data_IF_837263444002
#
_entry.id   IF_837263444002
#
_cell.length_a   1.000
_cell.length_b   1.000
_cell.length_c   1.000
_cell.angle_alpha   90.00
_cell.angle_beta   90.00
_cell.angle_gamma   90.00
#
_symmetry.space_group_name_H-M   'P 1'
#
loop_
_entity.id
_entity.type
_entity.pdbx_description
1 polymer ?
#
# COMPACT_ATOMS: atom_id res chain seq x y z
N UNK A 1 -9.02 22.65 31.23
CA UNK A 1 -9.50 21.99 30.30
C UNK A 1 -8.53 20.88 30.03
N UNK A 2 -7.28 20.53 30.46
CA UNK A 2 -6.36 19.98 29.62
C UNK A 2 -5.58 18.92 30.13
N UNK A 3 -6.32 18.25 31.12
CA UNK A 3 -5.71 17.54 32.38
C UNK A 3 -6.49 16.22 32.35
N UNK A 4 -7.69 15.97 32.16
CA UNK A 4 -8.13 14.58 32.11
C UNK A 4 -8.22 13.84 30.44
N UNK A 5 -7.47 13.69 30.31
CA UNK A 5 -7.03 13.18 28.58
C UNK A 5 -6.02 12.28 29.63
N UNK A 6 -5.71 11.82 30.59
CA UNK A 6 -4.17 10.52 30.95
C UNK A 6 -4.81 9.17 31.41
N UNK A 7 -5.80 9.14 30.96
CA UNK A 7 -6.22 7.76 31.72
C UNK A 7 -6.51 6.82 30.35
N UNK A 8 -6.07 7.00 29.04
CA UNK A 8 -6.04 6.12 28.16
C UNK A 8 -5.26 4.96 28.51
N UNK A 9 -6.26 3.98 29.08
CA UNK A 9 -5.46 2.11 28.72
C UNK A 9 -4.58 2.48 27.64
N UNK A 10 -3.59 2.12 27.51
CA UNK A 10 -2.75 1.88 26.31
C UNK A 10 -2.51 0.24 25.62
N UNK A 11 -3.00 0.08 24.38
CA UNK A 11 -3.14 -1.09 23.73
C UNK A 11 -1.44 -1.86 24.27
N UNK A 12 -2.09 -3.01 24.94
CA UNK A 12 -0.91 -3.62 25.29
C UNK A 12 0.09 -4.20 23.88
N UNK A 13 1.32 -4.69 23.63
CA UNK A 13 1.90 -5.52 22.77
C UNK A 13 0.76 -6.66 22.80
N UNK A 14 0.66 -7.54 23.51
CA UNK A 14 -0.35 -8.24 23.36
C UNK A 14 -1.05 -8.15 22.90
N UNK A 15 -2.11 -7.01 22.82
CA UNK A 15 -3.37 -6.83 22.00
C UNK A 15 -3.24 -6.66 20.69
N UNK A 16 -2.84 -6.18 20.47
CA UNK A 16 -1.88 -5.41 19.04
C UNK A 16 -1.74 -7.03 18.31
N UNK A 17 -0.71 -8.07 19.14
CA UNK A 17 -0.66 -8.99 18.76
C UNK A 17 -1.61 -9.52 18.44
N UNK A 18 -2.05 -9.91 19.23
CA UNK A 18 -4.12 -10.96 19.17
C UNK A 18 -4.37 -10.74 18.10
N UNK A 19 -4.40 -9.21 17.87
CA UNK A 19 -5.35 -8.22 16.53
C UNK A 19 -4.98 -8.93 15.72
N UNK A 20 -3.51 -8.43 15.41
CA UNK A 20 -2.91 -9.06 14.24
C UNK A 20 -3.15 -10.60 14.09
N UNK A 21 -3.06 -11.35 14.84
CA UNK A 21 -2.95 -12.87 14.92
C UNK A 21 -4.83 -12.95 14.13
N UNK A 22 -5.74 -12.08 14.44
CA UNK A 22 -6.98 -12.91 14.39
C UNK A 22 -7.39 -12.52 12.89
N UNK A 23 -6.36 -11.84 11.84
CA UNK A 23 -6.47 -11.35 10.53
C UNK A 23 -5.58 -11.83 9.92
N UNK A 24 -4.45 -12.64 10.43
CA UNK A 24 -3.16 -13.16 9.70
C UNK A 24 -3.61 -13.45 8.12
N UNK A 25 -4.34 -13.61 7.56
CA UNK A 25 -4.67 -13.83 6.50
C UNK A 25 -4.49 -12.48 5.30
N UNK A 26 -4.40 -11.35 6.01
CA UNK A 26 -4.70 -9.70 5.88
C UNK A 26 -2.80 -9.98 5.10
N UNK A 27 -1.97 -10.42 6.47
CA UNK A 27 -0.53 -10.31 6.30
C UNK A 27 0.35 -11.25 4.61
N UNK A 28 -0.54 -12.65 4.78
CA UNK A 28 -0.51 -13.46 3.63
C UNK A 28 -0.50 -12.89 2.40
N UNK A 29 -2.11 -12.03 2.17
CA UNK A 29 -2.00 -11.07 1.04
C UNK A 29 -0.97 -10.38 0.58
N UNK A 30 -0.71 -9.72 1.61
CA UNK A 30 0.77 -8.63 1.46
C UNK A 30 2.13 -9.16 0.82
N UNK A 31 2.36 -10.03 1.94
CA UNK A 31 3.33 -10.77 1.50
C UNK A 31 3.33 -11.42 0.24
N UNK A 32 2.31 -12.04 -0.66
CA UNK A 32 2.16 -12.70 -1.79
C UNK A 32 2.75 -11.33 -2.78
N UNK A 33 1.76 -10.03 -2.45
CA UNK A 33 1.74 -8.99 -3.21
C UNK A 33 2.89 -8.29 -3.53
N UNK A 34 3.79 -8.01 -2.16
CA UNK A 34 5.35 -7.53 -2.08
C UNK A 34 6.34 -8.60 -2.67
N UNK A 35 6.46 -9.96 -2.46
CA UNK A 35 6.67 -10.72 -3.25
C UNK A 35 6.80 -10.87 -4.80
N UNK A 36 5.26 -10.70 -5.44
CA UNK A 36 5.42 -10.53 -6.64
C UNK A 36 6.01 -9.21 -7.39
N UNK A 37 5.70 -8.44 -6.12
CA UNK A 37 6.47 -7.09 -7.04
C UNK A 37 8.10 -6.68 -7.08
N UNK A 38 8.47 -7.18 -6.01
CA UNK A 38 9.93 -7.27 -5.63
C UNK A 38 10.61 -8.47 -6.31
N UNK A 39 10.60 -9.38 -6.56
CA UNK A 39 10.56 -10.22 -7.22
C UNK A 39 10.59 -10.44 -8.49
N UNK A 40 9.34 -9.86 -9.12
CA UNK A 40 9.26 -9.57 -10.43
C UNK A 40 9.87 -8.51 -11.40
N UNK A 41 10.17 -7.14 -10.44
CA UNK A 41 11.26 -5.82 -10.83
C UNK A 41 12.21 -7.09 -10.88
N UNK A 42 12.93 -7.46 -9.84
CA UNK A 42 14.14 -8.46 -9.81
C UNK A 42 14.40 -9.28 -11.19
N UNK A 43 13.51 -10.10 -11.48
CA UNK A 43 13.41 -10.77 -12.29
C UNK A 43 13.71 -9.75 -13.93
N UNK A 44 12.85 -9.03 -13.83
CA UNK A 44 12.71 -7.91 -15.46
C UNK A 44 14.19 -7.46 -15.27
N UNK A 45 14.90 -6.96 -14.34
CA UNK A 45 15.97 -6.05 -14.01
C UNK A 45 17.24 -7.01 -14.70
N UNK A 46 17.05 -8.31 -14.38
CA UNK A 46 18.16 -9.34 -14.65
C UNK A 46 17.67 -10.28 -15.80
N UNK A 47 16.78 -10.26 -16.13
CA UNK A 47 16.88 -10.73 -17.30
C UNK A 47 16.96 -10.66 -18.40
N UNK A 48 17.62 -9.25 -18.97
CA UNK A 48 18.64 -8.94 -19.91
C UNK A 48 19.54 -10.25 -20.26
N UNK A 49 20.44 -9.90 -18.87
CA UNK A 49 21.76 -10.13 -18.48
C UNK A 49 21.62 -11.80 -18.39
N UNK A 50 20.74 -12.55 -19.05
CA UNK A 50 21.05 -14.10 -19.09
C UNK A 50 21.21 -14.76 -20.26
N UNK A 51 22.68 -15.30 -20.37
CA UNK A 51 22.93 -15.87 -21.79
C UNK A 51 22.99 -15.15 -22.91
N UNK A 52 23.36 -13.95 -22.86
CA UNK A 52 23.41 -12.93 -24.11
C UNK A 52 25.16 -13.05 -24.31
N UNK A 53 25.18 -13.85 -24.79
CA UNK A 53 26.53 -13.79 -25.72
C UNK A 53 26.68 -12.65 -26.93
N UNK A 54 26.90 -11.17 -26.22
CA UNK A 54 26.74 -10.79 -27.74
C UNK A 54 28.22 -10.54 -28.16
N UNK A 55 27.98 -10.89 -29.28
CA UNK A 55 29.36 -10.54 -30.31
C UNK A 55 29.19 -9.61 -30.75
N UNK A 56 30.26 -8.83 -31.29
CA UNK A 56 30.56 -7.48 -31.50
C UNK A 56 31.28 -8.05 -32.94
N UNK A 57 30.33 -7.80 -33.95
CA UNK A 57 30.84 -7.87 -34.88
C UNK A 57 32.19 -6.56 -35.77
N UNK A 58 33.31 -6.73 -35.86
CA UNK A 58 34.20 -5.61 -36.21
C UNK A 58 34.54 -6.17 -37.72
N UNK A 59 34.47 -4.86 -38.76
CA UNK A 59 35.45 -5.09 -40.00
C UNK A 59 36.95 -4.79 -39.54
N UNK A 60 37.94 -5.46 -39.43
CA UNK A 60 39.13 -4.98 -39.77
C UNK A 60 40.40 -5.41 -41.30
N UNK A 61 41.58 -4.37 -41.40
CA UNK A 61 42.04 -4.79 -42.46
C UNK A 61 43.24 -5.47 -41.70
N UNK A 62 43.91 -6.61 -41.85
CA UNK A 62 44.71 -7.74 -41.40
C UNK A 62 46.10 -8.00 -42.84
N UNK A 63 47.00 -7.65 -41.88
CA UNK A 63 48.02 -8.05 -42.99
C UNK A 63 48.96 -8.65 -41.79
N UNK A 64 49.97 -9.66 -42.47
CA UNK A 64 50.72 -10.54 -41.75
C UNK A 64 51.92 -10.34 -42.56
N UNK A 65 52.86 -10.46 -41.67
CA UNK A 65 54.53 -10.42 -42.07
C UNK A 65 55.04 -11.57 -41.28
N UNK A 66 56.29 -11.97 -41.95
CA UNK A 66 57.18 -13.36 -41.12
C UNK A 66 58.18 -12.58 -41.11
N UNK A 67 58.73 -12.56 -40.02
CA UNK A 67 59.76 -12.10 -39.44
C UNK A 67 60.87 -13.51 -40.02
N UNK A 68 62.16 -12.65 -40.62
CA UNK A 68 63.06 -13.18 -41.27
C UNK A 68 63.92 -13.46 -40.18
N UNK A 69 64.84 -14.54 -40.11
CA UNK A 69 66.15 -14.87 -39.00
C UNK A 69 66.92 -13.69 -39.18
N UNK A 70 67.59 -13.43 -38.30
CA UNK A 70 68.38 -12.11 -38.65
C UNK A 70 69.23 -12.68 -37.17
N UNK A 71 70.13 -13.24 -36.88
CA UNK A 71 70.93 -13.45 -35.65
C UNK A 71 70.43 -15.02 -34.31
N UNK A 72 71.22 -16.21 -34.83
CA UNK A 72 70.85 -17.13 -33.54
C UNK A 72 70.68 -16.85 -32.37
N UNK A 73 70.26 -15.96 -31.85
CA UNK A 73 69.68 -15.20 -30.67
C UNK A 73 68.58 -14.77 -30.31
N UNK A 74 67.34 -15.86 -30.15
CA UNK A 74 66.19 -15.20 -29.28
C UNK A 74 65.14 -14.67 -30.25
N UNK A 75 64.65 -15.36 -31.21
CA UNK A 75 63.54 -15.61 -32.18
C UNK A 75 62.26 -14.87 -31.23
N UNK A 76 61.71 -15.08 -30.22
CA UNK A 76 60.56 -14.93 -29.10
C UNK A 76 60.37 -13.10 -29.10
N UNK A 77 62.14 -12.18 -28.66
CA UNK A 77 61.70 -11.11 -28.62
C UNK A 77 61.27 -10.20 -29.82
N UNK A 78 61.63 -10.57 -30.73
CA UNK A 78 61.44 -10.36 -32.23
C UNK A 78 60.07 -9.80 -32.70
N UNK A 79 59.09 -10.35 -32.18
CA UNK A 79 57.31 -9.77 -32.34
C UNK A 79 57.14 -8.80 -32.13
N UNK A 80 57.63 -8.55 -30.69
CA UNK A 80 57.59 -7.62 -29.76
C UNK A 80 57.97 -6.29 -30.37
N UNK A 81 59.80 -6.53 -30.58
CA UNK A 81 60.54 -5.56 -31.16
C UNK A 81 59.61 -5.01 -32.23
N UNK A 82 59.27 -5.72 -33.34
CA UNK A 82 58.86 -5.06 -34.29
C UNK A 82 57.54 -4.31 -34.06
N UNK A 83 56.54 -4.80 -33.18
CA UNK A 83 55.33 -4.07 -33.07
C UNK A 83 55.85 -2.76 -32.11
N UNK A 84 57.21 -2.75 -31.55
CA UNK A 84 57.41 -1.15 -31.07
C UNK A 84 57.83 -0.70 -31.94
N UNK A 85 58.70 -0.81 -32.98
CA UNK A 85 59.20 -0.22 -34.13
C UNK A 85 58.31 0.16 -34.99
N UNK A 86 56.88 -0.45 -35.33
CA UNK A 86 56.05 0.18 -36.15
C UNK A 86 55.17 1.21 -35.29
N UNK A 87 55.29 1.57 -33.82
CA UNK A 87 54.59 2.55 -33.42
C UNK A 87 55.87 3.60 -32.79
N UNK A 88 56.79 3.21 -33.65
CA UNK A 88 57.77 4.36 -33.27
C UNK A 88 57.72 5.72 -33.74
N UNK A 89 58.37 6.75 -33.62
CA UNK A 89 58.43 8.10 -34.16
C UNK A 89 58.86 8.16 -35.44
N UNK A 90 60.35 7.29 -35.84
CA UNK A 90 60.57 7.01 -37.24
C UNK A 90 60.02 6.30 -38.14
N UNK A 91 58.84 5.36 -37.86
CA UNK A 91 57.82 4.68 -39.07
C UNK A 91 56.61 5.61 -38.88
N UNK A 92 56.58 6.50 -38.03
CA UNK A 92 55.25 7.71 -37.89
C UNK A 92 55.65 8.70 -39.23
N UNK A 93 56.85 8.99 -38.82
CA UNK A 93 57.44 10.10 -40.10
C UNK A 93 57.30 9.28 -41.04
N UNK A 94 58.64 8.03 -41.45
CA UNK A 94 58.20 7.76 -43.21
C UNK A 94 56.98 7.39 -43.32
N UNK A 95 56.23 7.16 -43.12
CA UNK A 95 54.22 6.48 -42.78
C UNK A 95 53.59 8.10 -43.45
N UNK A 96 53.96 8.82 -42.79
CA UNK A 96 53.27 10.34 -42.95
C UNK A 96 53.84 10.69 -44.25
N UNK A 97 55.34 10.61 -44.89
CA UNK A 97 56.02 10.63 -46.21
C UNK A 97 55.75 9.64 -47.01
N UNK A 98 55.45 8.42 -47.10
CA UNK A 98 54.79 7.90 -47.80
C UNK A 98 53.38 8.37 -48.48
N UNK A 99 52.67 8.01 -47.42
CA UNK A 99 51.46 8.28 -47.75
C UNK A 99 50.77 9.88 -47.77
N UNK A 100 51.80 11.04 -47.42
CA UNK A 100 51.26 12.22 -47.20
C UNK A 100 49.30 12.07 -46.71
N UNK A 101 49.32 11.42 -45.94
CA UNK A 101 48.56 11.31 -44.64
C UNK A 101 49.12 12.39 -43.36
N UNK A 102 48.06 13.39 -43.34
CA UNK A 102 48.47 14.49 -41.87
C UNK A 102 47.88 13.44 -40.77
N UNK A 103 48.57 13.40 -39.89
CA UNK A 103 48.09 12.72 -38.79
C UNK A 103 49.10 13.04 -37.50
N UNK A 104 48.54 13.04 -36.15
CA UNK A 104 49.91 12.93 -34.92
C UNK A 104 50.05 11.89 -34.93
N UNK A 105 51.48 11.80 -34.16
CA UNK A 105 52.01 10.31 -33.43
C UNK A 105 51.09 9.48 -32.93
N UNK A 106 50.70 10.36 -31.79
CA UNK A 106 49.09 9.54 -30.99
C UNK A 106 47.83 8.40 -31.98
N UNK A 107 47.77 9.33 -33.06
CA UNK A 107 46.44 9.00 -34.03
C UNK A 107 46.87 8.38 -34.42
N UNK A 108 48.19 8.07 -35.17
CA UNK A 108 48.94 6.63 -36.01
C UNK A 108 49.19 5.67 -35.06
N UNK A 109 49.76 5.44 -33.58
CA UNK A 109 49.93 4.86 -32.90
C UNK A 109 48.31 3.93 -32.69
N UNK A 110 47.47 4.79 -32.63
CA UNK A 110 46.09 4.57 -31.84
C UNK A 110 45.21 3.40 -32.82
N UNK A 111 45.62 3.95 -34.12
CA UNK A 111 44.88 3.43 -35.43
C UNK A 111 44.97 2.13 -35.60
N UNK A 112 46.37 1.35 -35.15
CA UNK A 112 46.23 -0.11 -35.25
C UNK A 112 47.12 -0.71 -34.25
N UNK A 113 46.52 -1.93 -34.32
CA UNK A 113 47.45 -3.05 -33.41
C UNK A 113 47.99 -4.05 -33.88
N UNK A 114 48.69 -4.79 -33.12
CA UNK A 114 49.68 -6.51 -33.64
C UNK A 114 49.63 -7.42 -32.94
N UNK A 115 48.99 -8.50 -33.80
CA UNK A 115 49.18 -9.85 -32.98
C UNK A 115 50.56 -10.61 -33.13
N UNK A 116 51.29 -11.22 -32.17
CA UNK A 116 51.95 -12.52 -32.50
C UNK A 116 51.53 -13.52 -31.89
N UNK A 117 51.04 -14.56 -32.67
CA UNK A 117 50.67 -16.20 -32.34
C UNK A 117 51.84 -16.89 -31.45
N UNK A 118 51.42 -16.94 -30.29
CA UNK A 118 52.54 -17.46 -29.38
C UNK A 118 53.26 -18.93 -30.20
N UNK A 119 54.31 -18.74 -30.28
CA UNK A 119 56.08 -19.47 -30.54
C UNK A 119 55.96 -19.41 -32.15
N UNK A 120 55.21 -18.39 -32.71
CA UNK A 120 55.04 -18.26 -34.08
C UNK A 120 56.13 -17.15 -34.31
N UNK A 121 56.53 -17.20 -36.09
CA UNK A 121 57.39 -16.01 -36.36
C UNK A 121 56.43 -15.33 -37.22
N UNK A 122 55.39 -15.39 -37.38
CA UNK A 122 53.97 -13.96 -37.75
C UNK A 122 53.42 -13.08 -36.74
N UNK A 123 53.88 -11.89 -37.15
CA UNK A 123 53.14 -11.02 -36.71
C UNK A 123 52.01 -10.61 -37.52
N UNK A 124 50.94 -10.37 -36.58
CA UNK A 124 49.82 -9.72 -38.20
C UNK A 124 49.28 -8.24 -37.55
N UNK A 125 49.61 -7.73 -38.48
CA UNK A 125 49.06 -6.44 -37.79
C UNK A 125 47.49 -6.02 -38.31
N UNK A 126 46.46 -5.21 -37.34
CA UNK A 126 44.63 -4.81 -37.80
C UNK A 126 44.79 -3.20 -37.86
N UNK A 127 43.90 -3.10 -38.42
CA UNK A 127 43.20 -1.59 -38.35
C UNK A 127 42.00 -1.87 -38.32
N UNK A 128 40.82 -1.25 -37.20
CA UNK A 128 39.99 -1.79 -37.34
C UNK A 128 39.02 -1.00 -38.32
N UNK A 129 37.87 -0.60 -38.45
CA UNK A 129 36.79 0.52 -39.39
C UNK A 129 35.74 -0.23 -39.47
N UNK A 130 35.07 0.77 -39.08
CA UNK A 130 34.82 2.70 -38.66
C UNK A 130 36.02 2.71 -37.36
N UNK A 131 36.76 3.29 -37.67
CA UNK A 131 37.35 4.14 -36.38
C UNK A 131 37.69 5.70 -36.50
N UNK A 132 37.88 6.15 -35.46
CA UNK A 132 38.25 7.90 -35.39
C UNK A 132 39.35 7.38 -33.82
N UNK A 133 40.50 8.35 -34.29
CA UNK A 133 41.22 8.68 -33.05
C UNK A 133 42.39 9.65 -33.38
N UNK A 134 41.78 10.58 -32.33
CA UNK A 134 42.57 11.84 -32.22
C UNK A 134 42.10 13.23 -33.26
N UNK A 135 42.41 12.85 -34.22
CA UNK A 135 42.54 13.76 -35.47
C UNK A 135 42.26 13.38 -36.79
N UNK A 136 42.65 12.14 -36.72
CA UNK A 136 42.50 10.96 -38.11
C UNK A 136 41.40 10.28 -37.95
N UNK A 137 40.47 10.00 -39.03
CA UNK A 137 39.06 9.03 -38.89
C UNK A 137 39.66 8.08 -40.39
N UNK A 138 39.18 6.45 -39.78
CA UNK A 138 39.26 5.61 -41.20
C UNK A 138 37.81 5.00 -41.19
N UNK A 139 37.04 5.09 -42.25
CA UNK A 139 35.63 5.56 -42.14
C UNK A 139 35.49 4.07 -43.26
N UNK A 140 36.05 3.50 -44.10
CA UNK A 140 35.91 2.60 -45.19
C UNK A 140 37.15 1.59 -45.14
N UNK A 141 36.99 0.81 -45.83
CA UNK A 141 37.85 -0.40 -46.43
C UNK A 141 38.73 -0.06 -46.99
N UNK A 142 38.81 0.84 -47.79
CA UNK A 142 39.79 1.65 -48.86
C UNK A 142 40.99 2.07 -48.69
N UNK A 143 40.49 3.43 -47.29
CA UNK A 143 41.63 3.94 -46.21
C UNK A 143 42.04 2.62 -45.54
N UNK A 144 41.18 1.96 -44.99
CA UNK A 144 42.17 0.77 -43.80
C UNK A 144 43.55 0.23 -44.51
N UNK A 145 43.28 -0.25 -46.07
CA UNK A 145 43.83 -0.96 -46.61
C UNK A 145 45.27 0.42 -47.07
N UNK A 146 44.74 1.87 -47.34
CA UNK A 146 45.69 2.85 -47.64
C UNK A 146 46.52 2.43 -46.60
N UNK A 147 46.08 3.10 -45.11
CA UNK A 147 46.51 2.82 -44.09
C UNK A 147 47.81 1.54 -43.84
N UNK A 148 46.89 0.74 -43.87
CA UNK A 148 48.30 -0.44 -43.45
C UNK A 148 49.42 -0.51 -44.70
N UNK A 149 48.91 -0.48 -45.90
CA UNK A 149 49.99 -0.90 -46.75
C UNK A 149 50.99 0.44 -46.32
N UNK A 150 50.86 1.84 -46.37
CA UNK A 150 51.45 2.99 -45.75
C UNK A 150 52.52 2.36 -44.54
N UNK A 151 51.73 1.79 -43.38
CA UNK A 151 52.07 1.58 -42.61
C UNK A 151 53.28 0.35 -43.12
N UNK A 152 52.90 -1.11 -43.70
CA UNK A 152 54.01 -1.87 -43.94
C UNK A 152 55.04 -1.42 -44.54
N UNK A 153 55.06 -0.69 -45.89
CA UNK A 153 56.56 -0.32 -46.27
C UNK A 153 57.16 1.29 -45.54
N UNK A 154 56.46 1.88 -44.40
CA UNK A 154 57.37 2.64 -43.12
C UNK A 154 58.07 1.38 -42.53
N UNK A 155 57.25 0.43 -42.41
CA UNK A 155 58.14 -0.22 -41.19
C UNK A 155 59.05 -0.71 -42.08
N UNK A 156 59.16 -1.35 -42.97
CA UNK A 156 60.21 -2.31 -44.05
C UNK A 156 61.17 -1.09 -43.83
N UNK A 157 60.37 0.07 -44.87
CA UNK A 157 62.20 0.94 -44.92
C UNK A 157 62.64 1.32 -43.97
N UNK A 158 61.90 1.80 -42.53
CA UNK A 158 62.69 1.90 -41.18
C UNK A 158 63.46 0.81 -40.84
N UNK A 159 63.07 -0.54 -40.80
CA UNK A 159 63.94 -1.63 -40.28
C UNK A 159 65.00 -1.62 -40.90
N UNK A 160 65.03 -1.64 -42.37
CA UNK A 160 65.88 -1.95 -43.78
C UNK A 160 67.17 -0.51 -43.53
N UNK A 161 66.97 0.45 -43.39
CA UNK A 161 67.38 1.70 -42.96
C UNK A 161 68.39 1.05 -41.52
N UNK A 162 67.85 0.41 -40.41
CA UNK A 162 68.27 0.36 -39.00
C UNK A 162 69.33 -0.91 -38.89
N UNK A 163 68.86 -1.53 -39.75
CA UNK A 163 69.36 -3.56 -39.26
C UNK A 163 69.94 -3.52 -41.12
N UNK A 164 70.18 -2.44 -41.78
CA UNK A 164 70.71 -2.70 -43.12
C UNK A 164 70.46 -3.77 -44.16
N UNK A 165 69.39 -5.13 -43.01
CA UNK A 165 69.22 -6.40 -44.66
C UNK A 165 67.37 -6.18 -44.11
N UNK A 166 66.90 -6.64 -44.52
CA UNK A 166 64.64 -6.99 -44.96
C UNK A 166 64.61 -7.92 -43.18
N UNK A 167 63.87 -7.44 -42.95
CA UNK A 167 63.76 -8.33 -41.10
C UNK A 167 62.51 -8.79 -41.70
N UNK A 168 61.64 -8.79 -42.13
CA UNK A 168 60.45 -9.25 -42.42
C UNK A 168 60.24 -9.86 -43.71
N UNK A 169 59.30 -10.61 -43.71
CA UNK A 169 58.67 -10.68 -45.71
C UNK A 169 57.30 -10.58 -45.28
N UNK A 170 56.57 -9.37 -46.40
CA UNK A 170 55.05 -10.16 -46.41
C UNK A 170 54.61 -11.41 -46.74
N UNK A 171 53.61 -12.09 -45.34
CA UNK A 171 53.11 -13.55 -45.69
C UNK A 171 51.38 -13.39 -46.64
N UNK A 172 51.05 -12.27 -45.98
CA UNK A 172 49.51 -11.91 -46.72
C UNK A 172 49.62 -10.32 -46.67
N UNK A 173 49.16 -9.79 -48.05
CA UNK A 173 48.73 -8.29 -48.41
C UNK A 173 47.90 -8.06 -47.60
N UNK A 174 47.56 -6.37 -47.20
CA UNK A 174 46.55 -5.97 -46.98
C UNK A 174 45.45 -6.57 -47.07
N UNK A 175 44.03 -7.43 -46.66
CA UNK A 175 43.01 -7.70 -46.81
C UNK A 175 41.75 -7.55 -45.87
N UNK A 176 40.79 -7.07 -46.26
CA UNK A 176 39.99 -7.03 -45.19
C UNK A 176 38.87 -8.53 -44.54
N UNK A 177 39.11 -8.96 -43.17
CA UNK A 177 38.64 -10.06 -42.69
C UNK A 177 37.53 -8.99 -41.70
N UNK A 178 36.21 -10.10 -41.80
CA UNK A 178 35.36 -10.12 -40.35
C UNK A 178 35.62 -10.66 -38.62
N UNK A 179 36.17 -9.65 -38.22
CA UNK A 179 36.49 -10.71 -36.55
C UNK A 179 35.40 -10.56 -36.20
N UNK A 180 34.70 -11.40 -35.12
CA UNK A 180 33.68 -11.86 -34.57
C UNK A 180 34.61 -11.44 -32.88
N UNK A 181 34.34 -10.71 -31.94
CA UNK A 181 34.64 -10.75 -31.08
C UNK A 181 33.66 -10.76 -30.16
N UNK A 182 33.74 -11.84 -28.98
CA UNK A 182 32.85 -12.29 -27.99
C UNK A 182 33.37 -11.09 -27.05
N UNK A 183 32.45 -9.75 -26.83
CA UNK A 183 32.30 -8.57 -25.71
C UNK A 183 31.99 -9.43 -24.61
N UNK A 184 32.73 -9.17 -23.69
CA UNK A 184 32.40 -9.71 -22.09
C UNK A 184 31.42 -9.41 -21.74
N UNK A 185 30.49 -9.54 -21.82
CA UNK A 185 28.94 -8.87 -21.68
C UNK A 185 29.36 -9.86 -20.28
N UNK A 186 28.73 -8.84 -19.26
CA UNK A 186 28.08 -9.05 -18.04
C UNK A 186 26.87 -10.03 -18.13
N UNK A 187 27.25 -11.34 -18.53
CA UNK A 187 26.71 -12.92 -18.26
C UNK A 187 26.44 -13.38 -16.83
N UNK A 188 25.02 -13.48 -16.54
CA UNK A 188 24.53 -13.71 -15.31
C UNK A 188 24.35 -15.70 -15.37
N UNK A 189 24.76 -16.53 -14.49
CA UNK A 189 24.58 -17.92 -14.55
C UNK A 189 22.90 -18.31 -14.48
N UNK A 190 22.23 -18.81 -15.18
CA UNK A 190 20.82 -19.28 -14.28
C UNK A 190 20.70 -19.56 -13.15
N UNK A 191 21.96 -20.20 -12.86
CA UNK A 191 21.63 -20.57 -10.80
C UNK A 191 21.75 -19.09 -9.86
N UNK A 192 22.83 -18.17 -10.63
CA UNK A 192 22.73 -16.82 -9.78
C UNK A 192 21.04 -16.16 -10.04
N UNK A 193 21.04 -16.04 -11.48
CA UNK A 193 19.32 -15.50 -11.55
C UNK A 193 18.50 -15.96 -10.49
N UNK A 194 18.52 -16.78 -10.54
CA UNK A 194 17.57 -17.56 -9.84
C UNK A 194 17.43 -17.31 -8.04
N UNK A 195 18.64 -17.68 -7.62
CA UNK A 195 19.19 -17.18 -6.55
C UNK A 195 19.16 -15.64 -6.38
N UNK A 196 18.75 -14.61 -6.88
CA UNK A 196 18.77 -13.15 -6.95
C UNK A 196 17.20 -12.65 -7.00
N UNK A 197 16.79 -13.55 -7.74
CA UNK A 197 15.00 -13.67 -7.51
C UNK A 197 14.35 -14.25 -6.65
N UNK A 198 14.78 -15.29 -6.06
CA UNK A 198 14.47 -16.23 -4.58
C UNK A 198 14.50 -15.24 -3.58
N UNK A 199 15.82 -14.51 -3.48
CA UNK A 199 16.38 -13.70 -2.18
C UNK A 199 15.63 -12.17 -2.21
N UNK A 200 14.99 -11.84 -3.64
CA UNK A 200 14.34 -10.77 -4.05
C UNK A 200 12.83 -11.13 -3.30
N UNK A 201 12.20 -12.59 -3.04
CA UNK A 201 10.91 -12.86 -3.13
C UNK A 201 11.10 -12.92 -1.75
N UNK A 202 12.22 -13.75 -1.05
CA UNK A 202 12.33 -13.31 0.33
C UNK A 202 11.80 -12.45 1.27
N UNK A 203 12.93 -11.07 0.58
CA UNK A 203 12.74 -9.89 1.12
C UNK A 203 11.43 -8.98 1.33
N UNK A 204 10.59 -9.61 -0.11
CA UNK A 204 9.23 -9.00 0.03
C UNK A 204 8.60 -9.32 0.13
N UNK A 205 8.40 -11.03 0.79
CA UNK A 205 7.26 -11.22 1.77
C UNK A 205 7.85 -10.51 3.21
N UNK A 206 8.84 -10.03 3.65
CA UNK A 206 8.93 -10.16 5.18
C UNK A 206 8.63 -8.32 5.06
N UNK A 207 8.75 -7.80 3.89
CA UNK A 207 8.32 -6.20 3.79
C UNK A 207 7.14 -6.59 3.82
N UNK A 208 6.40 -7.29 3.19
CA UNK A 208 4.74 -6.87 2.89
C UNK A 208 4.61 -7.62 4.29
N UNK A 209 4.98 -8.29 5.17
CA UNK A 209 4.27 -8.72 6.50
C UNK A 209 4.57 -7.46 7.49
N UNK A 210 5.78 -6.65 7.05
CA UNK A 210 6.08 -5.68 8.15
C UNK A 210 5.35 -4.41 7.89
N UNK A 211 4.87 -3.93 6.64
CA UNK A 211 4.02 -3.25 6.19
C UNK A 211 2.20 -3.53 7.11
N UNK A 212 2.07 -4.79 6.78
CA UNK A 212 0.70 -5.06 7.21
C UNK A 212 0.38 -4.30 8.75
N UNK A 213 1.46 -5.66 9.32
CA UNK A 213 1.77 -4.80 10.81
C UNK A 213 1.77 -3.39 11.25
N UNK A 214 2.22 -2.65 10.35
CA UNK A 214 2.41 -1.09 10.79
C UNK A 214 1.21 -0.50 10.00
N UNK A 215 0.53 -0.94 9.56
CA UNK A 215 -0.54 -0.34 8.86
C UNK A 215 -2.12 -1.13 9.59
N UNK A 216 -2.19 -1.93 9.76
CA UNK A 216 -3.01 -1.88 10.94
C UNK A 216 -2.94 -1.92 12.18
N UNK A 217 -2.04 -1.73 12.64
CA UNK A 217 -1.58 -1.05 13.75
C UNK A 217 -1.83 -0.09 14.35
N UNK A 218 -1.72 0.76 13.27
CA UNK A 218 -2.09 2.63 12.78
C UNK A 218 -3.80 2.80 12.70
N UNK A 219 -4.01 1.71 12.16
CA UNK A 219 -5.53 1.57 12.13
C UNK A 219 -6.42 0.98 12.94
N UNK A 220 -5.99 0.48 13.82
CA UNK A 220 -6.75 0.00 15.19
C UNK A 220 -6.31 1.15 16.39
N UNK A 221 -5.25 1.84 16.04
CA UNK A 221 -5.09 3.44 16.70
C UNK A 221 -6.33 4.44 16.11
N UNK A 222 -6.51 4.31 15.35
CA UNK A 222 -7.12 5.36 15.07
C UNK A 222 -8.53 5.15 15.10
N UNK A 223 -9.18 3.99 14.36
CA UNK A 223 -10.51 3.16 14.65
C UNK A 223 -10.77 2.73 16.27
N UNK A 224 -10.20 3.00 17.19
CA UNK A 224 -10.09 2.24 18.38
C UNK A 224 -11.69 2.13 18.55
N UNK A 225 -11.92 0.64 19.09
CA UNK A 225 -13.11 0.21 19.50
C UNK A 225 -13.05 -0.06 20.77
N UNK A 226 -13.90 -0.79 21.71
CA UNK A 226 -14.00 -1.18 23.01
C UNK A 226 -13.42 -2.46 23.76
N UNK A 227 -12.70 -2.68 23.83
CA UNK A 227 -11.78 -4.04 24.23
C UNK A 227 -13.20 -4.95 24.83
N UNK A 228 -13.91 -4.32 25.84
CA UNK A 228 -15.14 -5.49 25.84
C UNK A 228 -16.39 -4.71 27.02
N UNK A 229 -17.34 -4.84 27.61
CA UNK A 229 -18.12 -4.12 28.03
C UNK A 229 -17.83 -3.12 29.01
N UNK A 230 -17.16 -3.84 29.83
CA UNK A 230 -16.26 -3.14 31.13
C UNK A 230 -15.35 -1.10 31.01
N UNK A 231 -14.89 -1.30 29.31
CA UNK A 231 -14.40 -0.22 28.96
C UNK A 231 -15.41 0.93 28.49
N UNK A 232 -16.77 -0.23 28.25
CA UNK A 232 -17.75 1.32 27.80
C UNK A 232 -18.53 1.62 29.15
N UNK A 233 -18.43 1.01 29.47
CA UNK A 233 -19.25 1.62 31.21
C UNK A 233 -18.19 2.65 31.93
N UNK A 234 -16.93 2.29 31.87
CA UNK A 234 -15.70 3.01 32.52
C UNK A 234 -15.57 4.42 31.51
N UNK A 235 -16.29 4.36 30.16
CA UNK A 235 -16.21 5.41 29.04
C UNK A 235 -17.45 6.22 29.30
N UNK A 236 -18.54 5.59 29.71
CA UNK A 236 -19.84 6.74 29.75
C UNK A 236 -20.35 6.72 31.64
N UNK A 237 -19.60 5.97 32.76
CA UNK A 237 -19.46 6.50 33.47
C UNK A 237 -20.89 6.25 34.33
N UNK A 238 -21.82 4.67 33.51
CA UNK A 238 -22.54 4.52 33.90
C UNK A 238 -22.68 2.71 33.57
N UNK A 239 -23.65 2.49 34.67
CA UNK A 239 -24.04 0.85 35.04
C UNK A 239 -24.42 -0.57 33.42
N UNK A 240 -23.13 -1.45 32.96
CA UNK A 240 -23.89 -2.11 32.66
C UNK A 240 -25.17 -2.91 33.12
N UNK A 241 -26.06 -2.45 32.40
CA UNK A 241 -27.45 -3.29 32.53
C UNK A 241 -27.42 -4.78 31.87
N UNK A 242 -27.09 -5.14 31.12
CA UNK A 242 -26.91 -6.46 30.76
C UNK A 242 -25.78 -6.35 29.45
N UNK A 243 -25.03 -7.79 29.54
CA UNK A 243 -24.47 -7.98 27.65
C UNK A 243 -25.13 -8.99 26.77
N UNK A 244 -25.81 -8.60 25.62
CA UNK A 244 -26.66 -9.39 24.59
C UNK A 244 -25.35 -10.12 23.59
N UNK A 245 -24.85 -11.67 24.10
CA UNK A 245 -24.48 -12.07 23.33
C UNK A 245 -24.81 -13.45 22.60
N UNK A 246 -23.95 -13.78 21.56
CA UNK A 246 -24.82 -14.97 21.12
C UNK A 246 -24.82 -16.30 21.99
N UNK A 247 -24.94 -16.49 22.72
CA UNK A 247 -24.92 -17.29 23.98
C UNK A 247 -26.57 -17.30 24.81
N UNK A 248 -26.66 -15.59 24.95
CA UNK A 248 -27.90 -15.40 25.86
C UNK A 248 -28.97 -15.31 25.44
N UNK A 249 -30.23 -15.83 26.41
CA UNK A 249 -31.41 -15.39 25.52
C UNK A 249 -31.61 -14.14 25.49
N UNK A 250 -32.17 -13.70 24.52
CA UNK A 250 -32.14 -11.84 24.24
C UNK A 250 -33.40 -11.80 25.27
N UNK A 251 -34.35 -12.33 25.18
CA UNK A 251 -35.96 -12.19 25.90
C UNK A 251 -35.76 -11.97 27.54
N UNK A 252 -34.28 -12.48 27.83
CA UNK A 252 -34.26 -12.55 29.30
C UNK A 252 -33.32 -11.51 29.74
N UNK A 253 -32.82 -11.01 28.87
CA UNK A 253 -31.92 -9.54 28.79
C UNK A 253 -32.67 -8.10 29.00
N UNK A 254 -33.81 -8.66 27.69
CA UNK A 254 -34.96 -7.35 27.87
C UNK A 254 -35.56 -7.35 29.29
N UNK A 255 -35.71 -8.78 29.92
CA UNK A 255 -36.72 -8.35 31.10
C UNK A 255 -35.92 -7.65 32.52
N UNK A 256 -34.04 -8.25 32.38
CA UNK A 256 -33.93 -7.72 33.16
C UNK A 256 -33.38 -6.23 32.69
N UNK A 257 -34.10 -5.32 31.60
CA UNK A 257 -33.22 -4.18 31.39
C UNK A 257 -34.52 -3.60 31.43
N UNK A 258 -35.75 -3.99 31.56
CA UNK A 258 -37.09 -3.68 31.88
C UNK A 258 -36.92 -3.08 33.45
N UNK A 259 -36.53 -4.03 34.36
CA UNK A 259 -36.97 -4.15 35.56
C UNK A 259 -35.63 -3.60 36.50
N UNK A 260 -34.60 -2.87 35.72
CA UNK A 260 -33.59 -2.09 35.91
C UNK A 260 -33.81 -0.37 35.80
N UNK A 261 -34.55 -0.36 34.67
CA UNK A 261 -34.95 0.86 34.69
C UNK A 261 -36.54 0.94 35.33
N UNK A 262 -36.99 -0.20 35.72
CA UNK A 262 -38.65 0.30 36.50
C UNK A 262 -37.97 0.57 37.70
N UNK A 263 -37.02 0.61 38.23
CA UNK A 263 -36.66 1.34 40.02
C UNK A 263 -36.92 2.39 40.51
N UNK A 264 -37.79 3.30 39.70
CA UNK A 264 -37.98 4.54 40.13
C UNK A 264 -39.23 4.64 40.90
N UNK A 265 -38.89 4.92 42.43
CA UNK A 265 -40.41 5.12 43.20
C UNK A 265 -41.41 6.29 42.84
N UNK A 266 -41.43 6.28 41.51
CA UNK A 266 -42.39 7.51 40.90
C UNK A 266 -44.22 6.98 41.19
N UNK A 267 -45.25 7.74 41.60
CA UNK A 267 -46.58 7.33 40.91
C UNK A 267 -46.51 8.33 39.73
N UNK A 268 -46.50 7.83 38.60
CA UNK A 268 -46.91 8.34 37.29
C UNK A 268 -46.66 7.61 35.90
N UNK A 269 -46.41 8.17 35.16
CA UNK A 269 -46.15 7.52 33.72
C UNK A 269 -44.04 7.73 33.55
N UNK A 270 -43.86 6.53 33.55
CA UNK A 270 -42.01 6.66 33.01
C UNK A 270 -41.94 6.75 32.23
N UNK A 271 -41.26 8.28 31.73
CA UNK A 271 -40.57 7.55 29.57
C UNK A 271 -39.11 7.38 29.77
N UNK A 272 -39.01 6.77 28.81
CA UNK A 272 -37.64 5.81 28.95
C UNK A 272 -37.17 6.58 26.96
N UNK A 273 -36.09 6.50 27.08
CA UNK A 273 -35.41 6.93 26.29
C UNK A 273 -34.27 5.85 25.94
N UNK A 274 -34.14 5.41 24.65
CA UNK A 274 -33.25 4.37 23.87
C UNK A 274 -32.67 5.22 23.60
N UNK A 275 -31.07 5.63 23.72
CA UNK A 275 -30.13 6.63 22.84
C UNK A 275 -29.29 5.65 22.07
N UNK A 276 -29.65 4.75 20.88
CA UNK A 276 -28.77 3.85 20.26
C UNK A 276 -27.87 4.36 19.08
N UNK A 277 -26.26 3.79 19.62
CA UNK A 277 -25.66 3.86 18.38
C UNK A 277 -25.43 2.52 17.74
N UNK A 278 -25.29 2.67 16.33
CA UNK A 278 -25.21 1.78 15.52
C UNK A 278 -26.65 1.20 15.12
N UNK A 279 -26.45 0.15 13.80
CA UNK A 279 -27.38 -0.61 13.70
C UNK A 279 -27.88 -2.01 14.37
N UNK A 280 -27.56 -1.99 15.64
CA UNK A 280 -28.19 -2.76 16.76
C UNK A 280 -29.38 -2.63 17.28
N UNK A 281 -29.69 -1.52 17.40
CA UNK A 281 -30.46 -1.05 18.96
C UNK A 281 -31.61 -0.79 17.94
N UNK A 282 -32.44 -0.67 16.64
CA UNK A 282 -33.64 -1.17 16.31
C UNK A 282 -34.69 -1.76 16.52
N UNK A 283 -34.70 -2.92 17.57
CA UNK A 283 -35.30 -4.00 18.03
C UNK A 283 -35.30 -3.54 19.83
N UNK A 284 -34.17 -2.70 20.31
CA UNK A 284 -34.17 -2.95 21.62
C UNK A 284 -35.67 -2.07 22.96
N UNK A 285 -35.67 -0.73 21.66
CA UNK A 285 -36.98 0.00 22.57
C UNK A 285 -38.63 -1.20 22.34
N UNK A 286 -38.22 -1.77 20.90
CA UNK A 286 -39.55 -2.75 21.06
C UNK A 286 -40.07 -3.85 21.77
N UNK A 287 -38.55 -4.53 21.90
CA UNK A 287 -38.38 -5.49 23.13
C UNK A 287 -38.54 -5.06 24.41
N UNK A 288 -38.17 -4.12 24.87
CA UNK A 288 -38.26 -3.39 26.43
C UNK A 288 -40.26 -3.21 26.15
N UNK A 289 -40.44 -2.54 25.68
CA UNK A 289 -42.30 -1.95 25.60
C UNK A 289 -42.99 -3.24 25.47
N UNK A 290 -42.46 -4.39 24.66
CA UNK A 290 -43.38 -5.75 25.05
C UNK A 290 -43.28 -6.09 26.09
N UNK A 291 -41.91 -5.86 27.15
CA UNK A 291 -41.49 -6.66 28.05
C UNK A 291 -42.68 -6.03 29.36
N UNK A 292 -42.83 -4.52 29.16
CA UNK A 292 -44.00 -4.30 29.76
C UNK A 292 -45.70 -4.26 29.97
N UNK A 293 -45.54 -4.41 28.39
CA UNK A 293 -46.84 -4.39 28.02
C UNK A 293 -47.23 -6.31 28.49
N UNK A 294 -46.27 -7.01 28.31
CA UNK A 294 -46.34 -8.26 28.84
C UNK A 294 -46.80 -8.42 30.07
N UNK A 295 -46.18 -7.83 31.37
CA UNK A 295 -46.75 -7.62 32.64
C UNK A 295 -47.97 -7.04 32.59
N UNK A 296 -48.86 -6.35 31.63
CA UNK A 296 -50.05 -5.75 31.68
C UNK A 296 -49.95 -4.04 31.91
N UNK A 297 -48.80 -3.72 31.52
CA UNK A 297 -48.57 -2.22 31.76
C UNK A 297 -48.75 -1.68 30.75
N UNK A 298 -49.76 -0.62 30.44
CA UNK A 298 -50.22 0.02 29.48
C UNK A 298 -49.24 0.97 29.13
N UNK A 299 -48.09 0.66 27.94
CA UNK A 299 -47.20 0.94 27.27
C UNK A 299 -47.18 1.89 25.95
N UNK A 300 -46.75 2.86 25.71
CA UNK A 300 -47.02 3.63 24.13
C UNK A 300 -44.96 3.30 23.86
N UNK A 301 -44.80 2.94 22.28
CA UNK A 301 -43.83 3.04 21.43
C UNK A 301 -43.53 3.99 20.91
N UNK A 302 -43.01 4.90 21.37
CA UNK A 302 -42.54 5.92 20.29
C UNK A 302 -41.71 5.88 18.98
N UNK A 303 -41.65 5.38 18.09
CA UNK A 303 -40.49 4.95 17.27
C UNK A 303 -40.27 6.04 16.15
N UNK A 304 -38.81 6.56 16.56
CA UNK A 304 -38.15 8.18 15.86
C UNK A 304 -37.56 7.20 14.11
N UNK A 305 -36.89 5.68 14.81
CA UNK A 305 -35.95 5.37 13.50
C UNK A 305 -37.01 4.43 12.54
N UNK A 306 -38.22 4.45 12.87
CA UNK A 306 -39.18 3.68 11.81
C UNK A 306 -39.23 5.01 10.23
N UNK A 307 -38.90 4.10 8.86
CA UNK A 307 -38.92 4.73 8.04
C UNK A 307 -40.91 4.84 7.30
N UNK A 308 -41.65 4.82 7.99
CA UNK A 308 -43.08 4.67 7.16
C UNK A 308 -43.45 5.75 6.65
N UNK A 309 -44.60 5.20 5.54
CA UNK A 309 -45.12 6.13 4.74
C UNK A 309 -46.09 6.73 4.81
N UNK A 310 -47.06 5.93 6.21
CA UNK A 310 -48.33 6.55 6.57
C UNK A 310 -48.90 7.67 6.55
N UNK A 311 -50.28 8.88 6.11
CA UNK A 311 -50.24 9.59 5.79
C UNK A 311 -50.72 10.16 7.29
N UNK A 312 -50.84 9.42 8.52
CA UNK A 312 -51.26 9.63 9.88
C UNK A 312 -50.17 9.67 10.55
N UNK A 313 -49.11 9.84 10.38
CA UNK A 313 -47.83 9.56 10.49
C UNK A 313 -47.77 10.79 12.03
N UNK A 314 -46.58 10.40 12.90
CA UNK A 314 -46.12 11.39 14.20
C UNK A 314 -45.70 12.69 13.23
N UNK A 315 -44.92 12.66 12.78
CA UNK A 315 -44.38 13.86 11.43
C UNK A 315 -45.67 14.80 11.17
N UNK A 316 -46.74 13.73 10.50
CA UNK A 316 -47.47 14.63 9.57
C UNK A 316 -48.53 15.28 11.08
N UNK A 317 -48.37 15.11 12.19
CA UNK A 317 -49.37 15.35 13.20
C UNK A 317 -48.28 16.17 13.87
N UNK A 318 -47.31 16.36 13.73
CA UNK A 318 -46.29 17.28 14.44
C UNK A 318 -46.17 18.81 13.43
N UNK A 319 -45.99 18.40 11.95
CA UNK A 319 -46.41 19.50 11.39
C UNK A 319 -47.28 20.59 11.24
N UNK A 320 -48.58 19.66 11.32
CA UNK A 320 -49.56 20.23 11.25
C UNK A 320 -50.51 19.88 9.96
N UNK A 321 -49.93 18.75 9.19
CA UNK A 321 -50.68 18.20 8.43
C UNK A 321 -51.61 17.24 9.05
N UNK A 322 -51.72 17.04 9.47
CA UNK A 322 -52.84 15.76 10.22
C UNK A 322 -53.48 16.81 11.82
N UNK A 323 -54.61 16.38 11.79
CA UNK A 323 -54.86 17.01 13.18
C UNK A 323 -55.49 15.74 14.01
N UNK A 324 -55.16 14.83 13.29
CA UNK A 324 -55.57 13.28 14.32
C UNK A 324 -54.07 12.52 13.83
N UNK A 325 -54.18 11.86 15.44
CA UNK A 325 -52.48 10.90 14.83
C UNK A 325 -52.95 9.72 15.65
N UNK A 326 -52.97 8.77 14.38
CA UNK A 326 -53.41 7.42 14.55
C UNK A 326 -52.28 6.95 15.32
N UNK A 327 -52.66 5.99 16.62
CA UNK A 327 -52.15 5.07 17.24
C UNK A 327 -52.02 3.86 16.09
N UNK A 328 -50.76 2.83 16.37
CA UNK A 328 -51.17 1.48 15.59
C UNK A 328 -50.96 0.55 16.77
N UNK A 329 -52.22 -0.02 17.20
CA UNK A 329 -52.22 -1.29 18.34
C UNK A 329 -51.52 -2.50 18.23
N UNK A 330 -50.73 -2.97 18.77
CA UNK A 330 -50.08 -3.97 18.93
C UNK A 330 -50.41 -5.14 19.76
N UNK A 331 -51.53 -4.84 20.92
CA UNK A 331 -51.56 -6.04 21.64
C UNK A 331 -52.38 -5.01 22.73
N UNK A 332 -53.34 -5.55 23.53
CA UNK A 332 -54.09 -5.26 24.62
C UNK A 332 -53.45 -3.93 25.49
N UNK A 333 -51.96 -4.28 25.46
CA UNK A 333 -51.24 -3.31 26.35
C UNK A 333 -50.75 -2.14 25.65
N UNK A 334 -50.36 -2.75 24.23
CA UNK A 334 -49.43 -1.99 23.60
C UNK A 334 -49.47 -1.34 22.54
N UNK A 335 -49.16 0.00 22.66
CA UNK A 335 -49.70 0.78 21.06
C UNK A 335 -48.21 1.38 21.10
N UNK A 336 -48.37 1.26 19.45
CA UNK A 336 -47.09 2.35 19.06
C UNK A 336 -47.28 3.24 17.97
N UNK A 337 -46.37 4.31 17.75
CA UNK A 337 -46.71 5.76 17.22
C UNK A 337 -45.06 5.93 15.85
N UNK A 338 -45.44 5.46 15.13
CA UNK A 338 -44.09 5.89 14.01
C UNK A 338 -43.71 7.08 13.38
N UNK A 339 -42.36 7.33 13.11
CA UNK A 339 -42.24 8.83 12.51
C UNK A 339 -42.13 8.12 10.84
N UNK A 340 -42.72 9.43 9.99
CA UNK A 340 -42.60 9.19 8.33
C UNK A 340 -40.98 10.29 8.27
N UNK A 341 -39.87 9.57 8.16
CA UNK A 341 -38.97 9.98 7.73
C UNK A 341 -38.42 10.57 6.17
N UNK A 342 -39.43 10.22 5.42
CA UNK A 342 -39.43 10.24 3.89
C UNK A 342 -40.31 12.05 3.71
N UNK A 343 -41.11 12.40 4.51
CA UNK A 343 -41.31 14.01 4.55
C UNK A 343 -40.34 15.25 5.01
N UNK A 344 -39.45 15.01 6.00
CA UNK A 344 -38.71 15.13 6.73
C UNK A 344 -37.62 16.25 6.67
N UNK A 345 -37.37 16.81 5.12
CA UNK A 345 -35.40 17.31 5.15
C UNK A 345 -35.49 18.74 6.26
N UNK A 346 -34.69 18.37 7.20
CA UNK A 346 -34.47 19.88 7.79
C UNK A 346 -35.42 19.84 9.24
N UNK A 347 -36.46 18.87 9.21
CA UNK A 347 -37.43 19.40 10.52
C UNK A 347 -36.87 19.03 11.88
N UNK A 348 -36.62 19.43 12.69
CA UNK A 348 -36.65 18.88 14.44
C UNK A 348 -37.60 18.61 15.01
N UNK A 349 -37.86 17.29 14.70
CA UNK A 349 -39.29 16.79 15.14
C UNK A 349 -39.13 16.70 16.74
N UNK A 350 -38.21 16.70 17.31
CA UNK A 350 -38.73 16.09 18.63
C UNK A 350 -38.41 17.92 19.43
N UNK A 351 -37.31 18.35 18.85
CA UNK A 351 -37.24 19.84 19.27
C UNK A 351 -38.75 20.79 19.27
N UNK A 352 -39.65 20.10 18.29
CA UNK A 352 -41.14 21.23 18.75
C UNK A 352 -41.74 21.00 19.78
N UNK A 353 -42.73 22.26 20.10
CA UNK A 353 -43.61 22.26 21.52
C UNK A 353 -44.81 21.56 21.32
N UNK A 354 -45.29 20.91 20.42
CA UNK A 354 -46.23 20.06 20.03
C UNK A 354 -45.63 18.35 20.46
N UNK A 355 -44.85 18.57 20.00
CA UNK A 355 -44.57 17.37 20.54
C UNK A 355 -44.17 17.02 22.47
N UNK A 356 -43.60 17.82 22.69
CA UNK A 356 -43.57 17.79 24.22
C UNK A 356 -44.93 17.84 24.90
N UNK A 357 -45.69 18.53 24.36
CA UNK A 357 -47.48 18.73 24.57
C UNK A 357 -48.06 17.01 24.49
N UNK A 358 -47.44 16.63 23.44
CA UNK A 358 -48.21 15.19 22.95
C UNK A 358 -47.84 14.13 24.17
N UNK A 359 -46.38 14.59 24.02
CA UNK A 359 -45.58 13.59 25.81
C UNK A 359 -46.43 13.54 26.82
N UNK A 360 -46.95 14.80 27.16
CA UNK A 360 -47.66 15.48 28.67
C UNK A 360 -48.89 14.61 28.30
N UNK A 361 -49.26 15.11 26.94
CA UNK A 361 -50.57 14.39 27.00
C UNK A 361 -50.65 12.86 27.03
N UNK A 362 -49.90 12.13 26.40
CA UNK A 362 -49.57 10.69 26.86
C UNK A 362 -49.14 10.21 27.86
N UNK A 363 -48.59 11.03 28.77
CA UNK A 363 -48.03 10.83 30.09
C UNK A 363 -49.24 10.23 31.16
N UNK A 364 -50.19 11.25 30.64
CA UNK A 364 -51.76 10.64 31.30
C UNK A 364 -52.68 9.75 31.13
N UNK A 365 -52.22 8.96 29.95
CA UNK A 365 -52.99 8.09 29.25
C UNK A 365 -51.99 6.11 29.76
N UNK A 366 -50.75 6.42 29.80
CA UNK A 366 -49.95 5.40 29.55
C UNK A 366 -49.17 5.13 30.52
N UNK A 367 -48.60 3.96 31.24
CA UNK A 367 -47.95 3.73 32.51
C UNK A 367 -46.25 4.15 31.99
N UNK A 368 -46.15 3.61 30.65
CA UNK A 368 -44.86 3.45 30.41
C UNK A 368 -44.68 4.24 28.67
N UNK A 369 -44.06 5.31 28.74
CA UNK A 369 -43.88 5.62 27.71
C UNK A 369 -41.96 5.39 27.13
N UNK A 370 -41.91 4.59 25.90
CA UNK A 370 -40.66 4.01 25.36
C UNK A 370 -40.29 5.12 24.36
N UNK A 371 -39.56 5.47 24.07
CA UNK A 371 -38.92 6.44 23.18
C UNK A 371 -37.31 5.68 22.51
N UNK A 372 -37.83 5.19 21.13
CA UNK A 372 -36.14 4.64 19.86
C UNK A 372 -35.93 5.36 19.64
N UNK A 373 -35.36 6.32 20.20
CA UNK A 373 -34.06 7.50 19.70
C UNK A 373 -33.56 7.13 18.63
N UNK A 374 -33.12 8.22 17.54
CA UNK A 374 -32.31 8.38 16.71
C UNK A 374 -31.03 7.70 16.69
N UNK A 375 -30.16 7.53 15.37
CA UNK A 375 -28.90 6.92 16.14
C UNK A 375 -28.21 8.44 16.77
N UNK A 376 -27.44 8.46 17.51
CA UNK A 376 -26.73 9.62 18.58
C UNK A 376 -25.21 9.81 17.71
N UNK A 377 -24.95 8.82 17.41
CA UNK A 377 -23.38 9.39 16.19
C UNK A 377 -23.64 10.62 14.91
N UNK A 378 -25.10 10.35 14.65
CA UNK A 378 -25.46 10.93 12.93
C UNK A 378 -26.31 12.17 13.36
N UNK A 379 -27.05 12.36 14.15
CA UNK A 379 -28.29 12.71 14.50
C UNK A 379 -28.15 13.26 16.51
N UNK A 380 -28.73 14.98 16.66
CA UNK A 380 -28.79 15.06 18.11
C UNK A 380 -30.29 15.07 18.56
N UNK A 381 -31.34 14.37 17.53
CA UNK A 381 -32.51 14.21 17.95
C UNK A 381 -33.10 13.22 19.12
N UNK A 382 -31.75 12.30 19.09
CA UNK A 382 -31.47 11.65 20.15
C UNK A 382 -31.47 11.86 21.99
N UNK A 383 -30.25 13.06 21.42
CA UNK A 383 -29.80 13.72 23.19
C UNK A 383 -31.60 14.40 23.33
N UNK A 384 -32.14 15.11 22.48
CA UNK A 384 -33.20 15.67 22.84
C UNK A 384 -34.41 14.93 23.53
N UNK A 385 -34.30 13.74 22.62
CA UNK A 385 -35.05 12.65 23.47
C UNK A 385 -35.06 12.20 24.47
N UNK A 386 -33.52 12.12 24.64
CA UNK A 386 -33.12 12.07 26.17
C UNK A 386 -33.44 13.37 27.16
N UNK A 387 -33.47 14.26 26.97
CA UNK A 387 -33.40 15.54 27.81
C UNK A 387 -35.13 15.46 28.43
N UNK A 388 -35.72 14.72 27.61
CA UNK A 388 -37.66 14.77 27.97
C UNK A 388 -38.32 13.62 28.77
N UNK A 389 -36.84 12.78 29.09
CA UNK A 389 -36.93 11.46 29.09
C UNK A 389 -36.61 11.30 31.35
N UNK A 390 -37.41 10.41 31.98
CA UNK A 390 -37.15 10.06 33.46
C UNK A 390 -35.80 8.88 33.75
N UNK A 391 -35.64 8.23 32.22
CA UNK A 391 -34.44 7.06 32.39
C UNK A 391 -33.84 7.48 30.88
N UNK A 392 -32.94 7.13 30.72
CA UNK A 392 -32.12 6.92 29.63
C UNK A 392 -31.01 5.38 29.41
N UNK A 393 -31.34 4.98 28.46
CA UNK A 393 -30.84 3.63 28.24
C UNK A 393 -29.64 3.90 26.89
N UNK A 394 -28.65 3.69 27.21
CA UNK A 394 -27.55 3.62 26.22
C UNK A 394 -27.42 2.23 25.30
N UNK A 395 -27.89 2.40 24.26
CA UNK A 395 -27.70 1.11 23.25
C UNK A 395 -26.53 1.09 22.28
N UNK A 396 -25.63 -0.17 22.39
CA UNK A 396 -24.08 0.01 21.49
C UNK A 396 -23.73 -1.23 21.61
N UNK A 397 -23.03 -1.65 20.18
CA UNK A 397 -22.13 -2.39 19.84
C UNK A 397 -21.27 -2.65 20.33
N UNK A 398 -20.58 -3.14 20.98
CA UNK A 398 -18.96 -3.42 21.05
C UNK A 398 -17.87 -3.63 20.10
N UNK A 399 -18.39 -3.64 19.15
CA UNK A 399 -17.42 -4.13 17.99
C UNK A 399 -17.51 -3.40 16.68
N UNK A 400 -18.96 -2.68 17.30
CA UNK A 400 -19.32 -1.31 15.64
C UNK A 400 -19.32 -0.29 16.47
N UNK A 401 -19.00 0.13 17.82
CA UNK A 401 -18.91 1.76 18.10
C UNK A 401 -17.94 1.55 18.58
N UNK A 402 -16.96 3.22 18.32
CA UNK A 402 -16.41 3.50 18.16
C UNK A 402 -15.69 4.10 19.17
N UNK A 403 -14.80 4.24 20.28
CA UNK A 403 -14.76 4.75 21.51
C UNK A 403 -14.53 6.02 21.37
N UNK A 404 -14.35 6.53 20.08
CA UNK A 404 -15.01 8.33 20.16
C UNK A 404 -16.25 8.89 20.16
N UNK A 405 -17.08 7.56 19.63
CA UNK A 405 -18.14 8.07 19.67
C UNK A 405 -18.83 7.82 21.54
N UNK A 406 -18.72 6.97 21.95
CA UNK A 406 -18.71 6.91 23.26
C UNK A 406 -18.76 8.51 23.92
N UNK A 407 -17.17 8.68 23.70
CA UNK A 407 -16.54 10.07 24.41
C UNK A 407 -17.66 11.40 24.03
N UNK A 408 -18.01 11.12 22.58
CA UNK A 408 -18.63 12.20 21.67
C UNK A 408 -20.22 12.10 22.82
N UNK A 409 -20.65 11.23 22.96
CA UNK A 409 -21.89 10.51 23.74
C UNK A 409 -22.07 11.45 25.17
N UNK A 410 -20.72 10.81 25.80
CA UNK A 410 -20.53 11.27 27.22
C UNK A 410 -20.68 12.66 26.96
N UNK A 411 -19.63 13.42 26.78
CA UNK A 411 -19.47 14.87 26.58
C UNK A 411 -20.76 15.68 26.53
N UNK A 412 -21.90 14.90 25.34
CA UNK A 412 -22.92 16.00 24.85
C UNK A 412 -24.33 15.52 25.71
N UNK A 413 -23.53 14.43 26.45
CA UNK A 413 -24.80 14.01 27.67
C UNK A 413 -24.58 14.72 28.61
N UNK A 414 -23.07 15.15 29.11
CA UNK A 414 -22.82 16.03 30.33
C UNK A 414 -23.14 17.57 30.23
N UNK A 415 -22.79 17.82 29.17
CA UNK A 415 -23.09 19.56 28.50
C UNK A 415 -24.68 19.74 29.13
N UNK A 416 -25.31 18.68 28.23
CA UNK A 416 -27.16 19.49 28.14
C UNK A 416 -27.32 18.64 29.81
N UNK A 417 -26.81 18.26 30.84
CA UNK A 417 -27.48 18.10 31.99
C UNK A 417 -27.91 16.43 31.50
N UNK A 418 -27.66 15.81 30.92
CA UNK A 418 -28.82 14.00 30.93
C UNK A 418 -28.03 13.26 31.64
N UNK A 419 -28.76 12.50 32.58
CA UNK A 419 -28.55 11.28 32.99
C UNK A 419 -28.21 10.32 32.36
N UNK A 420 -27.49 10.03 32.30
CA UNK A 420 -27.60 7.87 31.77
C UNK A 420 -27.50 7.12 32.53
N UNK A 421 -28.94 6.40 32.36
CA UNK A 421 -29.33 5.08 33.80
C UNK A 421 -28.57 4.20 33.70
N UNK A 422 -28.40 3.63 32.37
CA UNK A 422 -27.45 2.46 31.79
C UNK A 422 -27.06 2.20 30.61
N UNK A 423 -26.30 1.04 30.40
CA UNK A 423 -26.14 1.02 29.17
C UNK A 423 -25.57 -0.96 28.94
N UNK A 424 -26.72 -1.17 27.36
CA UNK A 424 -26.86 -2.31 26.99
C UNK A 424 -26.02 -2.67 25.96
N UNK A 425 -25.21 -3.66 25.81
CA UNK A 425 -23.55 -3.62 24.64
C UNK A 425 -24.51 -5.00 24.22
N UNK A 426 -24.24 -4.88 22.61
CA UNK A 426 -24.56 -6.16 21.78
C UNK A 426 -22.65 -6.63 21.44
N UNK A 427 -22.99 -7.90 22.01
CA UNK A 427 -21.20 -8.36 21.59
C UNK A 427 -22.00 -9.83 20.45
N UNK A 428 -22.32 -9.14 19.35
CA UNK A 428 -22.84 -10.55 18.68
C UNK A 428 -21.64 -10.08 17.29
#
# INVERSE_FOLDING_TARGET
>A
MSQRYESRKEYSLMDVLKYNLRKWWLAAIMAVLFAVIVGGYKAKTLMPYIEAETYDEKMQVEASVLLTEYNSEGLVERGTNIMKIAKSRSVYQEFCKLTGIELTQQAFTDMFDGEQTEASDVVTFFVVYPRTSWDYAVDDEEQAITFMNGLIQALDTVTQKGYGTKCFSILDEPASVRRVEKVASYTISNSEFRQAVLKAVTAGILLGILLEVVCYTLWIMIYKKPKDAQEIQECLETQIVDVITKKNEEEETYKKAALFLSNSKGQGCQKINCLTVGRFADTTASCLAMCYANEKKKTLLIDLNAAESEEASLSAYIMGDTTELKLQQMNEYLDTVKRNTKQEKGFDLVGNEKFKELLERFSKQYEYIIINGRDAEKVSEGYKAAALCDKNLVVCGRRNTRMETLYMIKNTTEINHIHLDGVLVYDL
#
